data_IF_656674223257
#
_entry.id   IF_656674223257
#
_cell.length_a   1.000
_cell.length_b   1.000
_cell.length_c   1.000
_cell.angle_alpha   90.00
_cell.angle_beta   90.00
_cell.angle_gamma   90.00
#
_symmetry.space_group_name_H-M   'P 1'
#
loop_
_entity.id
_entity.type
_entity.pdbx_description
1 polymer ?
#
# COMPACT_ATOMS: atom_id res chain seq x y z
N UNK A 1 11.38 17.00 -19.05
CA UNK A 1 10.53 16.33 -19.03
C UNK A 1 11.20 15.22 -18.61
N UNK A 2 9.99 14.46 -18.18
CA UNK A 2 10.47 12.74 -17.51
C UNK A 2 10.77 12.77 -15.89
N UNK A 3 10.23 14.50 -15.44
CA UNK A 3 10.65 14.77 -14.02
C UNK A 3 9.42 14.32 -13.19
N UNK A 4 8.99 14.08 -12.29
CA UNK A 4 7.81 13.87 -11.56
C UNK A 4 7.15 14.33 -10.36
N UNK A 5 5.85 14.88 -10.85
CA UNK A 5 5.44 15.77 -9.64
C UNK A 5 4.32 15.14 -9.01
N UNK A 6 4.43 15.37 -7.90
CA UNK A 6 3.95 14.52 -6.89
C UNK A 6 2.32 15.29 -6.34
N UNK A 7 1.74 14.91 -6.02
CA UNK A 7 0.95 15.73 -4.91
C UNK A 7 0.26 14.83 -3.81
N UNK A 8 0.17 15.32 -2.71
CA UNK A 8 -1.13 14.94 -1.33
C UNK A 8 -2.16 15.67 -1.39
N UNK A 9 -3.34 15.49 -1.56
CA UNK A 9 -4.30 16.16 -1.63
C UNK A 9 -5.55 15.39 -1.22
N UNK A 10 -6.09 16.23 -0.10
CA UNK A 10 -7.04 15.13 1.09
C UNK A 10 -8.28 15.71 1.02
N UNK A 11 -8.86 16.41 0.04
CA UNK A 11 -10.54 16.67 -0.03
C UNK A 11 -11.17 16.53 -1.25
N UNK A 12 -10.80 15.23 -2.39
CA UNK A 12 -11.35 14.74 -3.25
C UNK A 12 -11.42 15.60 -4.48
N UNK A 13 -10.45 16.57 -4.34
CA UNK A 13 -10.16 17.66 -5.61
C UNK A 13 -10.37 16.79 -6.64
N UNK A 14 -11.57 17.33 -8.01
CA UNK A 14 -10.93 16.09 -9.01
C UNK A 14 -9.78 16.42 -10.08
N UNK A 15 -9.53 15.40 -10.61
CA UNK A 15 -8.17 16.27 -11.76
C UNK A 15 -7.01 16.56 -11.53
N UNK A 16 -6.94 15.76 -10.29
CA UNK A 16 -5.29 16.38 -9.75
C UNK A 16 -4.13 16.27 -10.24
N UNK A 17 -4.16 15.07 -11.46
CA UNK A 17 -3.40 14.62 -12.15
C UNK A 17 -3.50 15.00 -13.50
N UNK A 18 -4.64 15.34 -14.02
CA UNK A 18 -4.80 16.15 -15.34
C UNK A 18 -4.18 17.03 -15.65
N UNK A 19 -3.72 17.15 -17.11
CA UNK A 19 -2.86 17.86 -17.78
C UNK A 19 -4.18 19.42 -17.23
N UNK A 20 -3.24 20.34 -17.12
CA UNK A 20 -3.27 21.76 -17.24
C UNK A 20 -4.63 22.58 -18.31
N UNK A 21 -4.50 21.95 -19.63
CA UNK A 21 -5.34 22.69 -20.73
C UNK A 21 -6.79 21.93 -20.97
N UNK A 22 -6.97 20.62 -20.30
CA UNK A 22 -7.96 20.18 -19.89
C UNK A 22 -8.64 20.74 -18.28
N UNK A 23 -8.39 21.73 -17.70
CA UNK A 23 -8.50 22.02 -15.93
C UNK A 23 -7.92 21.41 -15.14
N UNK A 24 -7.09 20.66 -15.20
CA UNK A 24 -6.44 19.75 -14.44
C UNK A 24 -5.22 20.85 -13.54
N UNK A 25 -4.50 20.01 -12.36
CA UNK A 25 -3.89 20.71 -11.44
C UNK A 25 -2.32 20.56 -12.17
N UNK A 26 -2.18 19.46 -13.17
CA UNK A 26 -1.28 18.98 -13.95
C UNK A 26 -0.01 18.27 -12.60
N UNK A 27 -0.14 17.48 -12.26
CA UNK A 27 0.64 16.59 -11.19
C UNK A 27 0.46 15.47 -12.58
N UNK A 28 1.30 14.23 -12.09
CA UNK A 28 1.69 13.56 -12.61
C UNK A 28 1.24 12.47 -11.95
N UNK A 29 0.88 12.55 -10.38
CA UNK A 29 0.89 11.01 -9.76
C UNK A 29 0.12 12.13 -8.23
N UNK A 30 -0.95 11.39 -7.71
CA UNK A 30 -1.68 11.49 -6.84
C UNK A 30 -1.55 10.66 -5.45
N UNK A 31 -1.06 10.80 -4.34
CA UNK A 31 -1.19 9.55 -3.22
C UNK A 31 -2.65 9.75 -2.60
N UNK A 32 -3.21 7.87 -2.77
CA UNK A 32 -4.49 7.28 -2.34
C UNK A 32 -4.67 7.59 -1.29
N UNK A 33 -4.64 8.52 -0.43
CA UNK A 33 -5.38 8.60 1.04
C UNK A 33 -6.53 7.63 0.99
N UNK A 34 -7.35 7.32 0.63
CA UNK A 34 -8.37 6.68 0.59
C UNK A 34 -7.96 5.26 0.89
N UNK A 35 -7.46 4.57 -0.24
CA UNK A 35 -6.85 3.62 -0.11
C UNK A 35 -5.88 3.13 1.12
N UNK A 36 -5.11 4.24 1.42
CA UNK A 36 -3.95 4.18 2.67
C UNK A 36 -4.85 3.99 4.15
N UNK A 37 -6.09 4.57 4.27
CA UNK A 37 -7.03 4.35 5.16
C UNK A 37 -7.38 3.59 5.49
N UNK A 38 -8.25 3.24 4.29
CA UNK A 38 -9.04 1.76 4.24
C UNK A 38 -7.97 0.38 4.62
N UNK A 39 -7.04 0.26 3.60
CA UNK A 39 -6.23 -0.48 3.72
C UNK A 39 -5.92 -1.19 5.27
N UNK A 40 -5.42 0.47 5.55
CA UNK A 40 -4.43 0.21 7.44
C UNK A 40 -5.76 -0.18 7.97
N UNK A 41 -6.78 0.11 8.03
CA UNK A 41 -8.08 -0.14 9.09
C UNK A 41 -8.60 -1.44 8.57
N UNK A 42 -8.53 -2.06 7.70
CA UNK A 42 -8.98 -3.28 7.16
C UNK A 42 -7.98 -4.25 8.21
N UNK A 43 -6.93 -3.72 8.14
CA UNK A 43 -5.61 -5.34 7.99
C UNK A 43 -5.09 -4.91 9.88
N UNK A 44 -5.44 -3.76 10.13
CA UNK A 44 -5.83 -3.88 12.06
C UNK A 44 -6.80 -4.30 12.69
N UNK A 45 -7.89 -4.84 11.82
CA UNK A 45 -8.66 -5.76 12.53
C UNK A 45 -8.44 -6.81 12.70
N UNK A 46 -8.75 -7.22 13.76
CA UNK A 46 -8.44 -8.93 13.91
C UNK A 46 -9.18 -10.09 12.82
N UNK A 47 -8.66 -11.08 12.37
CA UNK A 47 -9.09 -11.92 11.28
C UNK A 47 -10.28 -12.22 11.56
N UNK A 48 -11.39 -12.41 12.14
CA UNK A 48 -12.59 -13.03 12.67
C UNK A 48 -13.25 -11.86 11.81
N UNK A 49 -12.91 -10.34 12.36
CA UNK A 49 -13.57 -9.91 12.24
C UNK A 49 -13.93 -8.70 11.09
N UNK A 50 -12.64 -9.26 10.10
CA UNK A 50 -12.79 -8.83 8.47
C UNK A 50 -13.51 -9.14 7.53
N UNK A 51 -14.19 -9.79 7.72
CA UNK A 51 -15.97 -10.60 6.70
C UNK A 51 -16.56 -9.59 6.90
N UNK A 52 -16.88 -8.18 8.16
CA UNK A 52 -17.78 -7.28 8.16
C UNK A 52 -17.12 -6.34 7.18
N UNK A 53 -16.05 -6.06 6.98
CA UNK A 53 -15.07 -4.75 6.13
C UNK A 53 -14.71 -5.17 4.92
N UNK A 54 -15.38 -6.04 4.37
CA UNK A 54 -14.76 -6.49 3.24
C UNK A 54 -14.81 -5.09 2.07
N UNK A 55 -15.12 -4.31 2.26
CA UNK A 55 -15.36 -2.99 1.59
C UNK A 55 -14.29 -2.57 1.32
N UNK A 56 -13.52 -2.62 2.52
CA UNK A 56 -12.58 -1.54 2.91
C UNK A 56 -11.42 -1.73 1.43
N UNK A 57 -10.84 -3.46 1.32
CA UNK A 57 -10.28 -3.82 0.47
C UNK A 57 -10.76 -3.26 -1.13
N UNK A 58 -11.99 -3.48 -1.53
CA UNK A 58 -12.68 -3.53 -2.74
C UNK A 58 -13.07 -2.09 -3.12
N UNK A 59 -13.37 -1.08 -2.27
CA UNK A 59 -14.17 0.21 -2.43
C UNK A 59 -12.91 1.15 -3.06
N UNK A 60 -11.54 1.29 -2.69
CA UNK A 60 -10.55 2.01 -3.67
C UNK A 60 -10.59 1.66 -5.22
N UNK A 61 -10.76 0.41 -5.68
CA UNK A 61 -11.11 0.04 -7.19
C UNK A 61 -12.34 0.62 -7.59
N UNK A 62 -13.28 0.93 -7.00
CA UNK A 62 -14.14 1.94 -7.92
C UNK A 62 -13.94 3.48 -8.50
N UNK A 63 -12.84 4.13 -7.53
CA UNK A 63 -12.00 5.45 -8.42
C UNK A 63 -10.45 5.04 -8.56
N UNK A 64 -10.18 3.92 -8.33
CA UNK A 64 -8.89 3.52 -8.50
C UNK A 64 -7.87 4.26 -9.70
N UNK A 65 -9.01 4.16 -11.06
CA UNK A 65 -8.17 5.06 -12.34
C UNK A 65 -8.55 6.55 -12.60
N UNK A 66 -9.75 7.06 -11.40
CA UNK A 66 -9.49 8.59 -11.84
C UNK A 66 -8.63 9.47 -12.26
N UNK A 67 -7.65 8.88 -11.11
CA UNK A 67 -6.34 9.72 -10.72
C UNK A 67 -5.11 8.72 -11.35
N UNK A 68 -4.11 9.28 -11.29
CA UNK A 68 -2.99 8.56 -11.45
C UNK A 68 -2.15 8.43 -10.16
N UNK A 69 -2.85 7.06 -9.54
CA UNK A 69 -2.51 7.01 -7.89
C UNK A 69 -0.87 6.71 -7.64
N UNK A 70 -0.56 7.02 -6.70
CA UNK A 70 0.54 6.36 -5.75
C UNK A 70 -0.13 6.12 -4.34
N UNK A 71 0.15 4.55 -3.61
CA UNK A 71 0.15 3.70 -2.84
C UNK A 71 0.81 4.09 -1.69
N UNK A 72 0.40 5.26 -0.44
CA UNK A 72 1.55 5.46 0.25
C UNK A 72 1.40 5.03 1.52
N UNK A 73 2.42 3.96 2.24
CA UNK A 73 2.70 3.97 3.61
C UNK A 73 4.11 5.10 3.98
N UNK A 74 3.82 6.46 4.51
CA UNK A 74 4.74 7.18 4.07
C UNK A 74 4.57 7.56 5.78
N UNK A 75 5.54 8.70 6.49
CA UNK A 75 6.14 8.62 7.58
C UNK A 75 4.62 9.10 8.59
N UNK A 76 3.81 10.03 8.18
CA UNK A 76 2.94 9.82 8.94
C UNK A 76 2.45 9.00 9.61
N UNK A 77 2.48 7.71 8.96
CA UNK A 77 1.88 6.35 9.36
C UNK A 77 2.42 5.78 10.57
N UNK A 78 3.50 6.60 10.84
CA UNK A 78 4.40 5.49 11.77
C UNK A 78 4.74 6.09 12.98
N UNK A 79 4.25 7.48 13.33
CA UNK A 79 4.41 8.76 14.43
C UNK A 79 2.87 9.08 15.00
N UNK A 80 3.23 9.39 15.88
CA UNK A 80 2.27 10.11 17.07
C UNK A 80 1.04 9.41 17.91
N UNK A 81 1.69 8.35 18.27
CA UNK A 81 0.86 7.40 18.60
C UNK A 81 -0.12 5.99 17.97
N UNK A 82 -0.06 6.46 16.41
CA UNK A 82 -0.35 5.73 15.47
C UNK A 82 0.06 4.29 15.39
N UNK A 83 1.80 3.91 16.28
CA UNK A 83 2.26 2.73 15.78
C UNK A 83 3.03 2.82 14.84
N UNK A 84 4.14 1.62 14.97
CA UNK A 84 4.43 0.86 13.65
C UNK A 84 3.27 -0.02 12.86
N UNK A 85 4.07 -0.23 11.65
CA UNK A 85 3.31 -0.46 10.58
C UNK A 85 3.51 -2.48 11.41
N UNK A 86 4.16 -2.62 11.99
CA UNK A 86 3.69 -4.28 12.29
C UNK A 86 3.14 -3.96 13.63
N UNK A 87 3.38 -3.10 14.56
CA UNK A 87 2.58 -3.17 15.59
C UNK A 87 0.80 -2.71 15.65
N UNK A 88 0.63 -2.39 14.16
CA UNK A 88 -0.87 -2.08 13.58
C UNK A 88 -1.41 -3.89 13.47
N UNK A 89 -1.13 -4.51 13.16
CA UNK A 89 -1.00 -6.04 12.49
C UNK A 89 -1.36 -6.76 14.26
N UNK A 90 -2.38 -7.31 13.63
CA UNK A 90 -3.61 -7.89 15.50
C UNK A 90 -2.82 -9.76 15.50
N UNK A 91 -2.93 -10.34 16.21
CA UNK A 91 -2.29 -11.77 16.75
C UNK A 91 -1.03 -11.67 17.33
N UNK A 92 -0.73 -12.82 17.17
CA UNK A 92 0.72 -13.18 18.03
C UNK A 92 1.98 -12.56 16.91
N UNK A 93 3.14 -12.63 17.52
CA UNK A 93 4.33 -11.74 16.68
C UNK A 93 4.51 -12.46 15.65
N UNK A 94 3.91 -14.18 14.88
CA UNK A 94 4.10 -14.92 13.79
C UNK A 94 3.01 -14.03 12.74
N UNK A 95 1.79 -14.15 13.63
CA UNK A 95 0.78 -13.27 12.92
C UNK A 95 0.92 -12.13 12.51
N UNK A 96 1.76 -11.60 12.80
CA UNK A 96 1.10 -9.74 12.61
C UNK A 96 2.40 -9.71 11.67
N UNK A 97 3.72 -10.75 11.46
CA UNK A 97 4.52 -10.22 10.71
C UNK A 97 4.23 -11.20 9.43
N UNK A 98 3.21 -11.96 9.03
CA UNK A 98 2.51 -12.82 8.33
C UNK A 98 1.69 -11.74 7.75
N UNK A 99 0.78 -11.03 8.28
CA UNK A 99 0.03 -9.88 8.10
C UNK A 99 0.31 -8.70 7.34
N UNK A 100 1.91 -8.76 7.93
CA UNK A 100 2.83 -7.41 7.55
C UNK A 100 3.10 -7.76 5.90
N UNK A 101 3.34 -9.18 5.76
CA UNK A 101 3.82 -9.74 4.27
C UNK A 101 2.68 -9.16 3.43
N UNK A 102 1.17 -9.75 4.08
CA UNK A 102 0.26 -10.15 2.97
C UNK A 102 0.27 -8.36 3.12
N UNK A 103 0.09 -7.20 3.42
CA UNK A 103 -0.40 -5.88 3.20
C UNK A 103 1.04 -5.81 2.10
N UNK A 104 1.69 -5.47 2.07
CA UNK A 104 3.15 -5.42 1.14
C UNK A 104 2.75 -6.04 -0.11
N UNK A 105 2.34 -7.26 -0.20
CA UNK A 105 1.92 -8.25 -1.11
C UNK A 105 0.87 -7.59 -1.93
N UNK A 106 -0.40 -7.42 -1.13
CA UNK A 106 -1.02 -6.50 -2.06
C UNK A 106 -1.04 -5.62 -2.14
N UNK A 107 -0.23 -4.43 -1.80
CA UNK A 107 0.66 -3.16 -1.97
C UNK A 107 0.72 -3.17 -3.28
N UNK A 108 2.27 -3.91 -3.50
CA UNK A 108 2.54 -4.53 -4.96
C UNK A 108 1.97 -4.97 -5.93
N UNK A 109 0.78 -5.54 -5.50
CA UNK A 109 -0.30 -6.38 -6.77
C UNK A 109 -1.50 -5.32 -6.65
N UNK A 110 -1.73 -4.48 -6.41
CA UNK A 110 -2.54 -3.34 -6.44
C UNK A 110 -2.62 -2.37 -7.23
N UNK A 111 -3.37 -2.06 -8.27
CA UNK A 111 -2.97 -0.67 -9.08
C UNK A 111 -2.69 0.44 -8.25
N UNK A 112 -1.49 1.10 -8.98
CA UNK A 112 -1.24 2.37 -8.77
C UNK A 112 0.92 2.27 -8.38
N UNK A 113 1.15 3.19 -8.06
CA UNK A 113 2.56 3.17 -7.93
C UNK A 113 2.78 3.23 -6.31
N UNK A 114 3.89 2.95 -5.58
CA UNK A 114 4.33 2.37 -4.85
C UNK A 114 5.71 3.31 -3.90
N UNK A 115 4.73 3.44 -2.51
CA UNK A 115 5.88 4.09 -1.52
C UNK A 115 5.93 3.75 -0.29
N UNK A 116 6.93 3.27 0.07
CA UNK A 116 6.82 2.47 1.52
C UNK A 116 8.29 3.77 1.98
N UNK A 117 7.87 4.31 3.49
CA UNK A 117 8.97 4.51 3.99
C UNK A 117 9.88 4.26 4.89
N UNK A 118 11.32 4.52 5.30
CA UNK A 118 12.37 4.05 5.77
C UNK A 118 11.81 3.28 7.22
N UNK A 119 12.24 2.02 7.39
CA UNK A 119 11.96 1.35 9.20
C UNK A 119 10.87 0.16 8.43
N UNK A 120 10.26 0.57 7.86
CA UNK A 120 9.06 -0.19 7.05
C UNK A 120 9.13 -1.62 6.47
N UNK A 121 10.46 -1.08 6.01
CA UNK A 121 10.61 -2.76 5.01
C UNK A 121 11.23 -3.99 5.76
N UNK A 122 11.74 -3.45 6.87
CA UNK A 122 12.56 -4.66 7.86
C UNK A 122 11.34 -5.03 9.45
N UNK A 123 9.96 -3.85 9.41
CA UNK A 123 9.21 -4.17 10.14
C UNK A 123 9.46 -3.89 11.72
N UNK A 124 10.62 -2.55 11.51
CA UNK A 124 10.58 -1.84 13.04
C UNK A 124 9.56 -1.96 13.76
N UNK A 125 9.59 -2.39 14.95
CA UNK A 125 8.98 -2.18 16.45
C UNK A 125 8.71 -0.64 16.92
N UNK A 126 9.16 -0.17 17.42
CA UNK A 126 9.07 1.06 17.24
C UNK A 126 8.40 2.47 16.33
N UNK A 127 7.55 3.59 16.74
CA UNK A 127 7.32 4.17 16.11
C UNK A 127 8.29 4.85 15.53
N UNK A 128 8.38 6.09 14.17
CA UNK A 128 9.77 6.45 14.08
C UNK A 128 9.93 7.81 15.08
N UNK A 129 11.39 8.24 15.03
CA UNK A 129 11.63 8.92 15.80
C UNK A 129 12.61 10.13 15.33
N UNK A 130 12.73 11.42 14.89
CA UNK A 130 13.33 12.42 14.01
C UNK A 130 14.53 12.28 14.54
N UNK A 131 14.45 12.34 15.97
CA UNK A 131 15.43 12.50 16.64
C UNK A 131 16.25 11.32 17.10
N UNK A 132 15.96 10.21 16.37
CA UNK A 132 16.31 9.03 16.42
C UNK A 132 17.21 8.21 15.39
N UNK A 133 18.31 7.16 15.43
CA UNK A 133 18.57 6.13 14.22
C UNK A 133 17.35 5.33 14.47
N UNK A 134 17.42 4.86 13.42
CA UNK A 134 16.28 3.46 12.94
C UNK A 134 16.74 2.37 13.77
N UNK A 135 15.80 1.48 14.10
CA UNK A 135 16.66 0.30 14.83
C UNK A 135 17.42 -1.00 14.60
N UNK A 136 18.42 -0.69 13.29
CA UNK A 136 19.61 -1.28 12.48
C UNK A 136 19.37 -2.92 13.39
N UNK A 137 19.68 -2.89 14.66
CA UNK A 137 20.01 -4.29 15.18
C UNK A 137 19.19 -5.56 15.11
N UNK A 138 17.73 -4.90 14.96
CA UNK A 138 16.71 -6.02 14.60
C UNK A 138 16.61 -6.82 13.28
N UNK A 139 17.67 -6.58 12.58
CA UNK A 139 17.96 -7.28 11.07
C UNK A 139 18.77 -8.38 11.49
N UNK A 140 19.41 -8.50 12.78
CA UNK A 140 19.87 -9.94 13.47
C UNK A 140 19.12 -10.87 13.59
N UNK A 141 17.76 -10.73 14.07
CA UNK A 141 16.50 -11.09 14.24
C UNK A 141 15.83 -12.28 13.03
N UNK A 142 15.38 -13.39 12.61
CA UNK A 142 14.98 -13.54 11.40
C UNK A 142 13.76 -13.13 11.34
N UNK A 143 12.74 -12.84 11.59
CA UNK A 143 11.37 -12.20 11.44
C UNK A 143 11.89 -10.72 10.38
N UNK A 144 12.52 -10.07 11.28
CA UNK A 144 13.31 -8.89 10.46
C UNK A 144 13.72 -8.70 9.37
N UNK A 145 14.70 -9.99 9.44
CA UNK A 145 15.67 -10.24 8.11
C UNK A 145 14.70 -10.96 6.61
N UNK A 146 14.07 -11.63 7.38
CA UNK A 146 12.72 -11.79 6.35
C UNK A 146 11.40 -11.09 5.82
N UNK A 147 11.35 -9.89 6.41
CA UNK A 147 11.21 -8.95 5.73
C UNK A 147 11.34 -7.97 5.13
N UNK A 148 12.68 -7.57 5.31
CA UNK A 148 13.85 -7.21 4.35
C UNK A 148 13.72 -8.09 2.70
N UNK A 149 13.92 -9.16 3.22
CA UNK A 149 14.10 -9.73 2.02
C UNK A 149 12.93 -10.42 1.23
N UNK A 150 11.68 -10.44 1.65
CA UNK A 150 10.39 -10.21 0.80
C UNK A 150 10.33 -8.76 -0.18
N UNK A 151 10.48 -7.91 0.93
CA UNK A 151 10.71 -6.29 0.19
C UNK A 151 11.38 -6.41 -1.30
N UNK A 152 12.74 -6.66 -0.73
CA UNK A 152 13.93 -6.91 -2.09
C UNK A 152 12.98 -7.80 -3.38
N UNK A 153 12.46 -9.21 -2.68
CA UNK A 153 11.67 -9.76 -3.92
C UNK A 153 10.58 -9.17 -4.40
N UNK A 154 10.02 -8.86 -3.67
CA UNK A 154 8.56 -7.76 -4.32
C UNK A 154 9.04 -6.80 -5.46
N UNK A 155 10.57 -5.72 -5.01
CA UNK A 155 10.88 -5.39 -5.79
C UNK A 155 11.38 -5.66 -7.39
N UNK A 156 11.94 -7.01 -7.01
CA UNK A 156 12.64 -7.57 -8.13
C UNK A 156 11.68 -7.99 -8.87
N UNK A 157 10.28 -8.63 -8.39
CA UNK A 157 9.01 -8.65 -9.16
C UNK A 157 8.51 -7.80 -9.78
N UNK A 158 8.48 -6.52 -9.00
CA UNK A 158 7.48 -5.55 -10.04
C UNK A 158 8.39 -4.79 -11.02
N UNK A 159 9.33 -4.69 -10.94
CA UNK A 159 10.63 -4.33 -11.87
C UNK A 159 10.37 -5.62 -12.80
N UNK A 160 10.44 -6.74 -13.04
CA UNK A 160 10.36 -8.15 -13.77
C UNK A 160 9.11 -8.43 -14.67
N UNK A 161 8.02 -7.59 -13.62
CA UNK A 161 6.56 -7.70 -14.49
C UNK A 161 5.92 -6.75 -14.83
N UNK A 162 5.81 -6.51 -16.11
CA UNK A 162 5.11 -5.19 -17.16
C UNK A 162 4.13 -5.27 -16.46
N UNK A 163 3.15 -6.54 -16.19
CA UNK A 163 1.82 -6.66 -15.72
C UNK A 163 1.41 -5.63 -14.51
N UNK A 164 2.64 -5.42 -14.02
CA UNK A 164 2.56 -5.17 -12.73
C UNK A 164 2.73 -3.26 -12.35
N UNK A 165 3.27 -2.83 -13.55
CA UNK A 165 3.59 -1.53 -13.50
C UNK A 165 3.34 -0.85 -14.93
N UNK A 166 2.72 -1.38 -16.43
CA UNK A 166 2.96 -1.19 -17.76
C UNK A 166 1.25 -0.51 -17.62
N UNK A 167 0.66 -0.81 -17.22
CA UNK A 167 -1.21 -0.15 -17.69
C UNK A 167 -1.45 0.14 -15.60
N UNK A 168 -0.75 0.37 -15.08
CA UNK A 168 -1.19 0.50 -13.49
C UNK A 168 -2.16 1.91 -13.63
N UNK A 169 -2.52 2.35 -14.39
CA UNK A 169 -3.36 3.56 -14.58
C UNK A 169 -4.74 3.64 -15.52
N UNK A 170 -4.71 2.21 -16.12
CA UNK A 170 -5.86 1.69 -16.89
C UNK A 170 -6.74 0.65 -16.48
N UNK A 171 -7.96 0.92 -16.74
CA UNK A 171 -8.80 -0.58 -16.29
C UNK A 171 -8.18 -1.94 -17.07
N UNK A 172 -8.11 -1.60 -18.26
CA UNK A 172 -7.32 -2.84 -19.19
C UNK A 172 -6.57 -3.73 -18.38
N UNK A 173 -5.49 -3.04 -17.16
CA UNK A 173 -4.55 -3.83 -16.33
C UNK A 173 -5.05 -4.18 -15.18
N UNK A 174 -6.04 -4.23 -14.83
CA UNK A 174 -6.77 -4.99 -13.86
C UNK A 174 -7.93 -5.60 -14.07
N UNK A 175 -8.40 -7.13 -13.68
CA UNK A 175 -9.13 -7.53 -13.34
C UNK A 175 -10.00 -8.42 -12.63
N UNK A 176 -11.08 -8.12 -11.74
CA UNK A 176 -11.47 -8.70 -10.83
C UNK A 176 -11.48 -10.29 -10.59
N UNK A 177 -11.37 -11.57 -10.42
CA UNK A 177 -12.10 -12.48 -10.49
C UNK A 177 -13.24 -13.19 -9.71
N UNK A 178 -12.44 -12.46 -8.34
CA UNK A 178 -13.75 -12.45 -7.54
C UNK A 178 -13.04 -11.87 -6.40
N UNK A 179 -14.20 -10.70 -5.78
CA UNK A 179 -13.70 -9.82 -4.32
C UNK A 179 -15.68 -9.68 -3.54
N UNK A 180 -15.99 -11.20 -3.45
CA UNK A 180 -17.36 -11.33 -3.01
C UNK A 180 -16.95 -12.07 -1.66
N UNK A 181 -15.79 -13.25 -1.59
CA UNK A 181 -15.58 -14.08 -0.80
C UNK A 181 -15.04 -13.14 0.40
N UNK A 182 -16.18 -12.33 1.32
CA UNK A 182 -15.82 -12.05 2.55
C UNK A 182 -16.02 -12.87 3.74
N UNK A 183 -16.99 -13.93 3.60
CA UNK A 183 -16.83 -15.06 5.05
C UNK A 183 -15.43 -15.59 5.08
N UNK A 184 -14.31 -15.54 4.06
CA UNK A 184 -13.35 -15.95 4.13
C UNK A 184 -12.67 -14.94 4.01
N UNK A 185 -12.40 -13.79 4.00
CA UNK A 185 -11.74 -12.44 3.37
C UNK A 185 -10.61 -12.61 2.30
N UNK A 186 -11.29 -13.39 1.29
CA UNK A 186 -10.13 -13.66 -0.54
C UNK A 186 -10.69 -12.83 -1.07
N UNK A 187 -9.36 -11.96 -1.61
CA UNK A 187 -9.33 -11.44 -3.19
C UNK A 187 -8.82 -11.82 -3.76
N UNK A 188 -9.15 -12.18 -5.14
CA UNK A 188 -8.99 -12.63 -6.10
C UNK A 188 -8.66 -11.61 -7.52
N UNK A 189 -7.91 -11.35 -8.37
CA UNK A 189 -7.97 -11.07 -9.68
C UNK A 189 -6.54 -11.15 -10.40
N UNK A 190 -6.52 -10.70 -11.23
CA UNK A 190 -5.71 -10.25 -12.72
C UNK A 190 -5.19 -9.01 -12.70
N UNK A 191 -3.74 -8.89 -12.97
CA UNK A 191 -2.78 -8.07 -13.79
C UNK A 191 -2.61 -8.28 -15.37
N UNK A 192 -2.58 -7.47 -15.94
CA UNK A 192 -2.39 -7.40 -17.12
C UNK A 192 -1.42 -6.32 -17.49
N UNK A 193 -0.77 -6.68 -18.81
CA UNK A 193 0.41 -5.68 -19.51
C UNK A 193 -0.04 -5.43 -20.82
#
# INVERSE_FOLDING_TARGET
>A
PGTLVIAEESTSWPQVTRPTYIGGLGFDVKWNMGWMNDTLRYMGQEPIYRQYHHDLLTFSMLYAFSENFMLPFSHDEVVHGKGSMINRMPGDEWQRFANLRLLYTYMFTHPGKKLLFMGTEFGQGLEWNSAGVLDWYILEYPLHAGMQTLVKDLNHLYRGSSALHGNEFEWQGFEWIDCHDSQQSILSFVRKA
#
